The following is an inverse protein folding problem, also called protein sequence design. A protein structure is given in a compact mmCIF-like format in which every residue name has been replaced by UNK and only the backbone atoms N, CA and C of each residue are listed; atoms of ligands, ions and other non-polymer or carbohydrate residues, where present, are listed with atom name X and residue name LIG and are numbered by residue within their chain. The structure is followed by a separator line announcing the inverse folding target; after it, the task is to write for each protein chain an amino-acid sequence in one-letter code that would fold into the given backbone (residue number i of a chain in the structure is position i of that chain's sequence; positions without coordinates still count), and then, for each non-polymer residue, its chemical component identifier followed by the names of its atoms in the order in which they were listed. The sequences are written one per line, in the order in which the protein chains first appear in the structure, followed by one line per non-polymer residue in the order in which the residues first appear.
data_IF_109398110153
#
_entry.id   IF_109398110153
#
_cell.length_a   1.000
_cell.length_b   1.000
_cell.length_c   1.000
_cell.angle_alpha   90.00
_cell.angle_beta   90.00
_cell.angle_gamma   90.00
#
_symmetry.space_group_name_H-M   'P 1'
#
loop_
_entity.id
_entity.type
_entity.pdbx_description
1 polymer ?
#
# COMPACT_ATOMS: atom_id res chain seq x y z
N UNK A 1 -10.65 16.28 22.72
CA UNK A 1 -11.06 14.72 22.59
C UNK A 1 -11.99 14.45 20.98
N UNK A 2 -11.79 13.20 20.34
CA UNK A 2 -12.08 12.97 19.47
C UNK A 2 -13.48 12.22 19.63
N UNK A 3 -15.02 12.68 18.71
CA UNK A 3 -16.13 12.53 18.98
C UNK A 3 -16.39 11.02 19.14
N UNK A 4 -17.58 10.03 19.63
CA UNK A 4 -17.28 8.29 19.41
C UNK A 4 -17.74 8.33 17.97
N UNK A 5 -18.33 8.95 17.33
CA UNK A 5 -18.34 8.81 15.87
C UNK A 5 -17.20 8.99 14.73
N UNK A 6 -16.41 9.58 15.32
CA UNK A 6 -15.09 9.90 14.70
C UNK A 6 -14.09 8.76 14.99
N UNK A 7 -14.16 8.08 16.21
CA UNK A 7 -13.66 6.93 16.56
C UNK A 7 -13.90 5.73 16.12
N UNK A 8 -15.11 5.60 15.97
CA UNK A 8 -15.76 4.44 15.24
C UNK A 8 -15.35 4.75 13.59
N UNK A 9 -15.27 5.69 12.95
CA UNK A 9 -15.00 5.77 11.66
C UNK A 9 -13.50 5.61 11.39
N UNK A 10 -12.04 5.76 12.37
CA UNK A 10 -11.05 5.51 12.36
C UNK A 10 -10.90 4.09 12.26
N UNK A 11 -11.55 3.54 13.73
CA UNK A 11 -11.43 2.25 13.72
C UNK A 11 -12.34 1.42 12.75
N UNK A 12 -12.88 1.72 12.08
CA UNK A 12 -13.85 1.00 10.39
C UNK A 12 -12.76 0.99 9.26
N UNK A 13 -12.04 2.39 9.35
CA UNK A 13 -11.07 2.52 8.24
C UNK A 13 -9.85 1.95 8.36
N UNK A 14 -9.61 2.11 9.38
CA UNK A 14 -8.02 1.52 9.92
C UNK A 14 -8.47 -0.15 9.62
N UNK A 15 -9.54 -1.01 10.06
CA UNK A 15 -9.39 -2.59 9.59
C UNK A 15 -9.57 -2.47 8.13
N UNK A 16 -10.53 -1.60 7.52
CA UNK A 16 -10.46 -1.88 5.89
C UNK A 16 -8.99 -1.64 5.29
N UNK A 17 -8.22 -0.95 5.81
CA UNK A 17 -7.20 -0.64 5.34
C UNK A 17 -5.97 -1.88 5.90
N UNK A 18 -6.17 -2.45 6.77
CA UNK A 18 -5.37 -3.57 7.37
C UNK A 18 -6.11 -4.77 6.40
N UNK A 19 -7.21 -4.92 5.80
CA UNK A 19 -7.21 -5.96 5.27
C UNK A 19 -7.00 -6.08 3.75
N UNK A 20 -7.21 -4.70 3.08
CA UNK A 20 -6.48 -4.48 1.60
C UNK A 20 -5.22 -4.25 1.95
N UNK A 21 -4.54 -3.91 2.87
CA UNK A 21 -2.72 -4.44 3.41
C UNK A 21 -2.65 -5.65 3.04
N UNK A 22 -3.50 -6.56 3.33
CA UNK A 22 -2.83 -8.33 3.52
C UNK A 22 -3.37 -8.56 2.48
N UNK A 23 -4.39 -8.28 1.65
CA UNK A 23 -4.71 -8.64 0.60
C UNK A 23 -3.56 -8.21 -0.37
N UNK A 24 -3.20 -6.97 -0.61
CA UNK A 24 -2.38 -6.25 -1.30
C UNK A 24 -0.90 -7.29 -1.75
N UNK A 25 0.00 -7.40 -0.23
CA UNK A 25 1.12 -8.00 -0.12
C UNK A 25 0.59 -9.72 -0.18
N UNK A 26 -0.35 -10.07 -0.44
CA UNK A 26 -0.43 -11.55 -0.40
C UNK A 26 -0.09 -11.45 -2.36
N UNK A 27 -1.04 -10.87 -2.83
CA UNK A 27 -0.96 -10.77 -4.10
C UNK A 27 0.17 -10.41 -4.64
N UNK A 28 1.09 -9.46 -4.30
CA UNK A 28 2.44 -8.93 -4.39
C UNK A 28 3.61 -10.16 -4.67
N UNK A 29 3.53 -10.84 -3.37
CA UNK A 29 4.51 -11.99 -3.32
C UNK A 29 3.96 -12.96 -4.37
N UNK A 30 2.84 -13.57 -4.75
CA UNK A 30 2.29 -14.10 -6.13
C UNK A 30 3.07 -13.29 -7.38
N UNK A 31 2.90 -12.08 -7.47
CA UNK A 31 3.27 -11.54 -8.75
C UNK A 31 4.86 -11.77 -8.42
N UNK A 32 5.71 -11.54 -8.09
CA UNK A 32 6.94 -11.49 -7.76
C UNK A 32 7.42 -13.10 -7.34
N UNK A 33 6.52 -13.76 -7.31
CA UNK A 33 6.90 -15.12 -7.88
C UNK A 33 6.91 -15.30 -8.77
N UNK A 34 6.08 -15.23 -9.81
CA UNK A 34 6.01 -15.31 -10.89
C UNK A 34 6.94 -14.18 -11.92
N UNK A 35 6.89 -13.29 -11.44
CA UNK A 35 7.71 -12.54 -12.23
C UNK A 35 9.11 -13.29 -12.11
N UNK A 36 9.44 -13.52 -11.05
CA UNK A 36 11.20 -14.15 -11.07
C UNK A 36 10.79 -15.66 -11.82
N UNK A 37 10.04 -16.17 -11.69
CA UNK A 37 10.06 -17.37 -12.82
C UNK A 37 9.77 -16.81 -14.92
N UNK A 38 9.77 -15.91 -14.82
CA UNK A 38 9.81 -15.53 -15.87
C UNK A 38 11.48 -15.01 -16.46
N UNK A 39 11.64 -14.34 -15.15
CA UNK A 39 13.30 -13.88 -15.08
C UNK A 39 14.09 -15.21 -15.70
N UNK A 40 13.56 -16.28 -14.82
CA UNK A 40 14.91 -17.47 -14.94
C UNK A 40 14.78 -17.98 -16.32
N UNK A 41 13.65 -18.33 -17.06
CA UNK A 41 12.77 -18.63 -18.46
C UNK A 41 13.23 -17.30 -18.93
N UNK A 42 13.80 -16.25 -18.86
CA UNK A 42 14.46 -15.20 -19.79
C UNK A 42 13.07 -14.66 -20.77
N UNK A 43 11.94 -14.95 -20.53
CA UNK A 43 11.06 -13.75 -20.52
C UNK A 43 10.10 -12.68 -20.42
N UNK A 44 10.90 -12.00 -19.34
CA UNK A 44 10.81 -10.54 -18.50
C UNK A 44 11.54 -9.36 -19.75
N UNK A 45 11.41 -9.68 -20.94
CA UNK A 45 12.36 -8.81 -21.65
C UNK A 45 13.38 -7.87 -20.57
N UNK A 46 13.65 -8.19 -20.53
CA UNK A 46 14.74 -7.09 -18.99
C UNK A 46 13.55 -5.90 -18.74
N UNK A 47 12.60 -5.97 -18.24
CA UNK A 47 11.68 -4.98 -17.43
C UNK A 47 11.91 -5.23 -16.17
N UNK A 48 12.06 -4.35 -14.78
CA UNK A 48 11.64 -4.59 -14.17
C UNK A 48 10.10 -5.14 -13.41
N UNK A 49 9.91 -5.54 -12.47
CA UNK A 49 8.66 -5.90 -11.69
C UNK A 49 7.92 -4.89 -11.73
N UNK A 50 7.75 -3.72 -12.37
CA UNK A 50 6.79 -2.66 -12.05
C UNK A 50 6.46 -2.73 -13.61
N UNK A 51 6.96 -2.43 -14.37
CA UNK A 51 7.24 -2.58 -15.72
C UNK A 51 6.13 -3.77 -16.04
N UNK A 52 6.69 -5.13 -15.28
CA UNK A 52 6.22 -6.16 -16.16
C UNK A 52 5.01 -6.21 -15.46
N UNK A 53 4.61 -6.49 -14.19
CA UNK A 53 3.20 -6.69 -13.70
C UNK A 53 2.22 -6.07 -14.17
N UNK A 54 2.34 -4.72 -14.78
CA UNK A 54 0.96 -3.72 -15.42
C UNK A 54 0.31 -4.95 -16.55
N UNK A 55 1.19 -5.81 -17.19
CA UNK A 55 0.93 -6.66 -18.35
C UNK A 55 0.71 -7.78 -17.54
N UNK A 56 1.32 -8.32 -16.50
CA UNK A 56 1.38 -10.30 -16.30
C UNK A 56 0.73 -9.70 -14.66
N UNK A 57 -0.06 -9.01 -14.07
CA UNK A 57 -0.10 -9.08 -12.84
C UNK A 57 -1.46 -8.40 -12.41
N UNK A 58 -2.27 -8.25 -13.20
CA UNK A 58 -3.54 -7.62 -13.02
C UNK A 58 -4.42 -7.44 -11.54
N UNK A 59 -4.03 -8.47 -10.68
CA UNK A 59 -4.30 -8.89 -9.42
C UNK A 59 -3.66 -8.00 -8.62
N UNK A 60 -2.07 -8.07 -8.50
CA UNK A 60 -1.34 -6.77 -8.03
C UNK A 60 -1.65 -5.57 -8.10
N UNK A 61 -2.13 -4.99 -9.86
CA UNK A 61 -2.40 -3.43 -9.78
C UNK A 61 -3.78 -3.19 -9.10
N UNK A 62 -4.67 -4.67 -8.99
CA UNK A 62 -6.12 -4.30 -7.80
C UNK A 62 -5.49 -4.12 -6.67
N UNK A 63 -5.27 -5.14 -6.03
CA UNK A 63 -4.89 -4.85 -4.80
C UNK A 63 -3.91 -3.37 -4.32
N UNK A 64 -3.14 -3.09 -5.27
CA UNK A 64 -2.12 -1.96 -5.09
C UNK A 64 -3.35 -0.88 -4.41
N UNK A 65 -4.12 -0.39 -5.85
CA UNK A 65 -5.57 0.37 -5.81
C UNK A 65 -6.45 0.23 -4.90
N UNK A 66 -6.47 -1.18 -4.24
CA UNK A 66 -7.64 -1.23 -2.72
C UNK A 66 -6.51 -0.68 -1.62
N UNK A 67 -5.73 -1.12 -2.10
CA UNK A 67 -5.15 -0.18 -0.14
C UNK A 67 -4.55 1.03 -0.44
N UNK A 68 -4.54 1.50 -1.84
CA UNK A 68 -4.44 3.30 -2.12
C UNK A 68 -5.75 3.72 -1.64
N UNK A 69 -7.07 2.89 -1.86
CA UNK A 69 -8.23 3.87 -1.93
C UNK A 69 -8.61 3.86 -0.22
N UNK A 70 -8.16 2.67 0.58
CA UNK A 70 -8.57 2.69 1.84
C UNK A 70 -7.17 2.98 2.49
N UNK A 71 -6.34 3.55 2.25
CA UNK A 71 -5.44 4.35 2.89
C UNK A 71 -5.81 5.80 2.82
N UNK A 72 -6.42 6.50 2.07
CA UNK A 72 -6.62 7.85 1.75
C UNK A 72 -8.38 7.43 2.35
N UNK A 73 -8.84 6.61 2.39
CA UNK A 73 -10.35 6.97 3.68
C UNK A 73 -9.54 6.65 5.25
N UNK A 74 -8.57 5.83 5.31
CA UNK A 74 -7.70 5.88 7.10
C UNK A 74 -6.95 7.35 6.93
N UNK A 75 -6.57 8.12 5.95
CA UNK A 75 -6.10 9.57 5.99
C UNK A 75 -7.10 10.68 6.75
N UNK A 76 -8.38 10.27 5.95
CA UNK A 76 -9.35 11.27 5.96
C UNK A 76 -10.07 10.94 6.97
N UNK A 77 -10.09 9.74 8.05
CA UNK A 77 -10.60 9.63 9.41
C UNK A 77 -10.09 10.29 10.16
N UNK A 78 -8.19 9.95 10.62
CA UNK A 78 -7.25 10.77 10.89
C UNK A 78 -7.36 11.84 10.73
N UNK A 79 -7.32 12.68 10.02
CA UNK A 79 -7.09 13.75 9.58
C UNK A 79 -8.44 14.62 10.54
N UNK A 80 -9.90 13.97 10.29
CA UNK A 80 -10.75 14.65 10.58
C UNK A 80 -11.40 14.42 12.32
N UNK A 81 -11.07 13.03 12.72
CA UNK A 81 -10.86 12.63 13.81
C UNK A 81 -9.40 12.74 15.24
N UNK A 82 -8.85 12.19 14.66
CA UNK A 82 -6.92 12.99 15.80
C UNK A 82 -5.92 12.98 14.65
N UNK A 83 -6.00 14.36 14.49
CA UNK A 83 -4.34 14.89 14.06
C UNK A 83 -3.54 14.05 14.40
N UNK A 84 -2.72 13.93 15.69
CA UNK A 84 -1.66 13.53 16.54
C UNK A 84 -1.67 12.08 15.35
N UNK A 85 -2.32 11.49 15.54
CA UNK A 85 -2.40 10.06 15.17
C UNK A 85 -2.29 10.01 13.34
N UNK A 86 -2.76 11.60 12.96
CA UNK A 86 -2.63 11.43 11.33
C UNK A 86 -1.08 11.73 11.30
N UNK A 87 -0.78 12.52 12.24
CA UNK A 87 0.77 13.10 11.91
C UNK A 87 1.53 12.03 12.21
N UNK A 88 1.48 11.26 13.36
CA UNK A 88 2.26 9.22 13.21
C UNK A 88 2.40 9.11 12.02
N UNK A 89 0.90 8.55 11.48
CA UNK A 89 0.53 7.45 10.38
C UNK A 89 1.06 8.13 9.13
N UNK A 90 1.31 9.69 9.07
CA UNK A 90 1.75 10.21 7.57
C UNK A 90 3.28 10.10 7.73
N UNK A 91 3.80 10.45 9.16
CA UNK A 91 5.40 9.78 9.15
C UNK A 91 5.99 8.59 8.80
N UNK A 92 5.32 8.03 9.47
CA UNK A 92 5.48 6.38 9.22
C UNK A 92 5.56 6.02 7.71
N UNK A 93 4.38 6.77 6.99
CA UNK A 93 4.19 6.48 5.52
C UNK A 93 5.31 7.29 4.39
N UNK A 94 5.57 7.95 5.12
CA UNK A 94 6.78 9.01 4.28
C UNK A 94 8.11 8.42 4.39
N UNK A 95 8.19 7.77 5.78
CA UNK A 95 9.27 7.35 5.74
C UNK A 95 9.97 5.77 5.33
N UNK A 96 8.85 5.38 4.95
CA UNK A 96 8.35 4.15 4.09
C UNK A 96 8.58 4.16 2.37
N UNK A 97 8.06 5.54 1.97
CA UNK A 97 7.67 6.05 0.55
C UNK A 97 9.87 6.12 0.20
N UNK A 98 10.06 7.00 0.98
CA UNK A 98 11.43 7.52 0.79
C UNK A 98 12.42 6.44 1.39
N UNK A 99 12.31 5.70 2.34
CA UNK A 99 13.02 4.48 2.05
C UNK A 99 14.67 4.56 2.61
N UNK A 100 15.77 3.52 1.94
CA UNK A 100 16.70 4.34 2.24
C UNK A 100 17.65 4.80 0.92
N UNK A 101 16.78 5.25 0.13
CA UNK A 101 16.75 5.94 -1.01
C UNK A 101 15.76 7.31 -1.36
N UNK A 102 15.99 8.82 -0.79
CA UNK A 102 14.72 9.46 -0.63
C UNK A 102 14.94 10.13 -2.20
N UNK A 103 16.52 9.94 -3.45
CA UNK A 103 16.12 10.00 -4.34
C UNK A 103 15.28 9.54 -5.56
N UNK A 104 14.35 8.41 -5.03
CA UNK A 104 13.82 7.79 -5.78
C UNK A 104 12.20 6.85 -4.62
N UNK A 105 11.87 7.69 -4.80
CA UNK A 105 10.82 7.42 -3.88
C UNK A 105 9.80 6.20 -4.12
N UNK A 106 9.43 5.64 -3.59
CA UNK A 106 8.45 4.23 -4.22
C UNK A 106 6.97 4.48 -3.54
N UNK A 107 6.04 5.03 -4.23
CA UNK A 107 4.39 5.00 -3.86
C UNK A 107 4.19 3.70 -4.19
N UNK A 108 4.45 2.90 -4.28
CA UNK A 108 3.77 1.45 -4.22
C UNK A 108 4.11 0.70 -3.03
N UNK A 109 4.86 0.98 -2.32
CA UNK A 109 5.15 0.71 -0.48
C UNK A 109 3.62 0.46 -0.14
N UNK A 110 3.66 -0.63 0.29
CA UNK A 110 2.57 -0.98 1.27
C UNK A 110 3.42 -0.83 2.94
N UNK A 111 2.34 0.11 3.79
CA UNK A 111 2.43 -0.02 4.39
C UNK A 111 1.61 -0.23 6.20
N UNK A 112 1.44 -1.11 6.94
CA UNK A 112 0.55 -1.48 7.46
C UNK A 112 0.07 -0.61 8.50
N UNK A 113 -1.06 -0.33 8.84
CA UNK A 113 -1.99 0.46 9.54
C UNK A 113 -1.99 0.34 11.43
#
# INVERSE_FOLDING_TARGET
MSDPASQLRIQESKQRLKQAYDNAVSVKESAEANFKEAQDAGFDDGQDFKQWSVQNAPQWIAGLNEYQGAKAAYDAALQNGDNEAFQAWNKKYREAVLGDNPTKPDYDVLVEP
#
